data_IF_393910359315
#
_entry.id   IF_393910359315
#
_cell.length_a   1.000
_cell.length_b   1.000
_cell.length_c   1.000
_cell.angle_alpha   90.00
_cell.angle_beta   90.00
_cell.angle_gamma   90.00
#
_symmetry.space_group_name_H-M   'P 1'
#
loop_
_entity.id
_entity.type
_entity.pdbx_description
1 polymer ?
#
# COMPACT_ATOMS: atom_id res chain seq x y z
N UNK A 1 -13.05 16.99 18.15
CA UNK A 1 -12.61 15.67 18.39
C UNK A 1 -12.40 14.65 17.81
N UNK A 2 -13.47 14.22 17.50
CA UNK A 2 -13.50 13.05 16.32
C UNK A 2 -12.65 12.67 15.03
N UNK A 3 -12.30 13.97 14.62
CA UNK A 3 -12.20 13.77 13.39
C UNK A 3 -9.87 13.29 14.35
N UNK A 4 -9.54 14.26 15.07
CA UNK A 4 -8.40 14.50 15.24
C UNK A 4 -8.37 12.77 15.94
N UNK A 5 -8.82 12.58 16.75
CA UNK A 5 -8.71 10.76 17.53
C UNK A 5 -8.53 10.24 16.36
N UNK A 6 -9.21 10.11 15.21
CA UNK A 6 -9.10 9.71 14.18
C UNK A 6 -7.75 9.58 13.54
N UNK A 7 -7.68 10.11 13.13
CA UNK A 7 -5.76 10.57 12.27
C UNK A 7 -4.73 10.18 13.85
N UNK A 8 -4.87 10.36 14.71
CA UNK A 8 -4.09 9.69 15.52
C UNK A 8 -3.52 8.50 15.85
N UNK A 9 -4.94 8.05 15.81
CA UNK A 9 -5.19 6.65 15.57
C UNK A 9 -4.46 5.78 14.14
N UNK A 10 -4.69 6.43 12.99
CA UNK A 10 -4.26 6.04 11.83
C UNK A 10 -2.73 6.15 11.78
N UNK A 11 -2.07 7.22 12.29
CA UNK A 11 -0.56 7.35 12.61
C UNK A 11 0.02 6.18 13.81
N UNK A 12 -0.67 6.21 14.48
CA UNK A 12 -0.42 5.48 15.60
C UNK A 12 -0.14 3.90 14.75
N UNK A 13 -1.36 3.62 14.36
CA UNK A 13 -0.92 1.93 13.68
C UNK A 13 -0.17 2.13 12.98
N UNK A 14 -0.03 3.01 12.05
CA UNK A 14 1.66 3.24 11.07
C UNK A 14 2.33 3.00 11.66
N UNK A 15 2.82 3.94 12.77
CA UNK A 15 4.15 3.83 13.66
C UNK A 15 4.41 2.27 14.16
N UNK A 16 3.12 1.87 14.44
CA UNK A 16 3.39 0.36 15.31
C UNK A 16 3.76 -0.69 13.88
N UNK A 17 2.89 -0.33 13.15
CA UNK A 17 3.17 -1.23 11.84
C UNK A 17 4.69 -1.24 11.37
N UNK A 18 5.50 -0.31 11.10
CA UNK A 18 7.04 0.38 10.69
C UNK A 18 7.63 0.00 11.67
N UNK A 19 7.17 0.04 13.06
CA UNK A 19 8.40 -0.91 14.10
C UNK A 19 8.56 -2.37 14.06
N UNK A 20 7.20 -2.91 13.60
CA UNK A 20 7.25 -4.22 13.35
C UNK A 20 8.16 -4.71 12.49
N UNK A 21 7.63 -3.86 11.43
CA UNK A 21 8.51 -4.27 10.10
C UNK A 21 10.32 -3.98 10.19
N UNK A 22 10.36 -3.49 10.80
CA UNK A 22 11.85 -3.49 11.75
C UNK A 22 12.44 -4.53 11.89
N UNK A 23 11.70 -5.20 12.92
CA UNK A 23 11.80 -6.88 13.50
C UNK A 23 12.82 -6.53 14.46
N UNK A 24 12.94 -5.36 15.70
CA UNK A 24 13.60 -5.44 16.48
C UNK A 24 14.17 -6.63 17.59
N UNK A 25 13.19 -7.77 17.23
CA UNK A 25 12.99 -8.89 18.25
C UNK A 25 13.88 -10.09 17.38
N UNK A 26 14.01 -9.80 16.11
CA UNK A 26 14.70 -10.76 15.53
C UNK A 26 14.52 -11.96 14.80
N UNK A 27 13.35 -12.01 14.97
CA UNK A 27 12.33 -13.04 14.39
C UNK A 27 11.95 -14.29 16.05
N UNK A 28 11.39 -13.41 16.43
CA UNK A 28 10.00 -13.75 17.73
C UNK A 28 8.61 -13.65 17.02
N UNK A 29 8.70 -13.73 15.65
CA UNK A 29 7.33 -14.05 15.29
C UNK A 29 6.06 -15.11 15.38
N UNK A 30 4.95 -14.39 15.14
CA UNK A 30 3.81 -15.46 15.97
C UNK A 30 3.85 -16.49 14.87
N UNK A 31 4.39 -16.29 13.79
CA UNK A 31 4.14 -17.28 12.52
C UNK A 31 5.25 -18.19 12.08
N UNK A 32 5.70 -19.48 11.63
CA UNK A 32 6.89 -19.78 11.71
C UNK A 32 7.35 -19.25 10.26
N UNK A 33 8.46 -19.01 9.81
CA UNK A 33 8.90 -17.81 8.63
C UNK A 33 9.18 -19.52 7.76
N UNK A 34 9.69 -20.64 8.11
CA UNK A 34 9.37 -21.98 7.44
C UNK A 34 7.91 -22.35 6.46
N UNK A 35 7.24 -21.92 7.08
CA UNK A 35 5.98 -22.02 5.88
C UNK A 35 5.94 -21.47 4.65
N UNK A 36 6.31 -22.10 3.66
CA UNK A 36 5.72 -21.23 2.26
C UNK A 36 4.50 -20.73 2.48
N UNK A 37 3.59 -19.34 1.70
CA UNK A 37 3.07 -18.77 2.11
C UNK A 37 2.23 -18.09 2.81
N UNK A 38 2.84 -18.69 4.09
CA UNK A 38 1.98 -18.26 5.73
C UNK A 38 3.11 -17.63 6.69
N UNK A 39 4.46 -18.03 6.42
CA UNK A 39 5.60 -17.60 7.29
C UNK A 39 5.56 -16.11 7.44
N UNK A 40 5.01 -14.75 6.74
CA UNK A 40 5.39 -13.75 6.61
C UNK A 40 3.95 -13.08 6.40
N UNK A 41 2.97 -13.73 6.37
CA UNK A 41 1.62 -12.99 6.63
C UNK A 41 1.48 -12.11 7.12
N UNK A 42 2.32 -11.46 8.92
CA UNK A 42 1.65 -10.96 9.87
C UNK A 42 2.37 -9.78 8.85
N UNK A 43 3.50 -9.72 8.95
CA UNK A 43 4.56 -8.56 7.68
C UNK A 43 4.22 -8.36 6.44
N UNK A 44 3.51 -9.25 5.64
CA UNK A 44 2.24 -8.58 4.66
C UNK A 44 0.89 -7.70 5.15
N UNK A 45 0.48 -7.77 6.46
CA UNK A 45 -0.44 -6.92 6.61
C UNK A 45 -0.09 -5.82 7.19
N UNK A 46 1.51 -5.78 8.11
CA UNK A 46 2.24 -4.43 8.17
C UNK A 46 2.80 -3.63 7.27
N UNK A 47 3.28 -4.25 6.07
CA UNK A 47 3.15 -3.45 5.16
C UNK A 47 1.86 -2.74 3.99
N UNK A 48 0.46 -3.60 4.47
CA UNK A 48 -0.79 -3.20 4.02
C UNK A 48 -1.08 -2.03 4.93
N UNK A 49 -0.89 -2.04 5.89
CA UNK A 49 -1.35 -1.03 6.85
C UNK A 49 -0.67 0.23 6.25
N UNK A 50 0.96 0.16 6.30
CA UNK A 50 1.35 1.39 5.70
C UNK A 50 1.02 2.14 4.55
N UNK A 51 1.36 0.95 3.24
CA UNK A 51 0.91 1.57 2.01
C UNK A 51 -0.99 2.44 1.90
N UNK A 52 -1.87 1.58 2.58
CA UNK A 52 -2.76 2.15 3.29
C UNK A 52 -2.60 3.25 3.75
N UNK A 53 -2.13 3.60 4.97
CA UNK A 53 -2.02 4.91 5.34
C UNK A 53 -0.98 5.76 4.47
N UNK A 54 -0.24 5.84 3.76
CA UNK A 54 0.74 6.58 3.01
C UNK A 54 -0.67 7.12 1.89
N UNK A 55 -1.49 5.78 1.26
CA UNK A 55 -2.73 6.18 -0.09
C UNK A 55 -3.98 6.92 1.10
N UNK A 56 -4.27 6.63 1.92
CA UNK A 56 -5.13 7.79 3.16
C UNK A 56 -4.59 9.39 2.88
N UNK A 57 -3.23 9.45 2.81
CA UNK A 57 -2.56 11.03 2.92
C UNK A 57 -2.43 11.28 1.74
N UNK A 58 -2.56 10.46 0.89
CA UNK A 58 -2.63 10.96 -1.15
C UNK A 58 -1.26 10.45 -1.76
N UNK A 59 -0.73 9.91 -0.69
CA UNK A 59 1.05 9.01 -1.33
C UNK A 59 0.35 7.75 -1.61
N UNK A 60 0.03 7.35 -3.10
CA UNK A 60 -0.31 6.40 -3.52
C UNK A 60 1.41 5.56 -4.25
N UNK A 61 1.93 4.65 -3.43
CA UNK A 61 2.97 4.08 -3.93
C UNK A 61 3.33 3.11 -4.79
N UNK A 62 1.76 2.56 -4.69
CA UNK A 62 1.45 1.48 -5.97
C UNK A 62 1.77 2.21 -7.58
N UNK A 63 0.75 3.35 -7.68
CA UNK A 63 0.70 4.43 -8.35
C UNK A 63 2.00 4.26 -9.25
N UNK A 64 3.08 4.30 -8.75
CA UNK A 64 4.48 4.48 -9.08
C UNK A 64 5.31 2.83 -10.00
N UNK A 65 4.08 1.87 -9.89
CA UNK A 65 4.71 0.84 -10.66
C UNK A 65 3.43 0.91 -12.29
N UNK A 66 2.61 1.61 -11.90
CA UNK A 66 1.00 1.18 -13.07
C UNK A 66 1.86 1.97 -14.29
N UNK A 67 2.03 1.17 -15.38
CA UNK A 67 2.29 1.70 -16.27
C UNK A 67 0.77 2.69 -17.11
N UNK A 68 0.75 3.73 -16.98
CA UNK A 68 0.23 4.55 -18.40
C UNK A 68 0.15 3.94 -19.11
N UNK A 69 -1.10 2.88 -19.75
CA UNK A 69 -1.30 2.86 -21.32
C UNK A 69 -2.02 3.96 -21.95
N UNK A 70 -0.71 4.52 -22.48
CA UNK A 70 -0.65 5.62 -23.74
C UNK A 70 -2.40 5.34 -24.44
N UNK A 71 -3.12 6.29 -24.48
CA UNK A 71 -4.18 6.74 -24.57
C UNK A 71 -4.50 6.27 -26.61
N UNK A 72 -4.62 5.02 -26.78
CA UNK A 72 -4.90 4.92 -28.19
C UNK A 72 -5.49 5.95 -28.76
N UNK A 73 -4.89 6.81 -29.16
CA UNK A 73 -5.59 7.93 -29.68
C UNK A 73 -6.38 7.22 -31.07
N UNK A 74 -8.40 7.06 -31.27
CA UNK A 74 -8.71 6.40 -31.87
C UNK A 74 -8.20 7.60 -33.27
N UNK A 75 -8.28 6.91 -34.79
CA UNK A 75 -7.65 7.48 -35.62
C UNK A 75 -8.77 8.47 -35.80
N UNK A 76 -8.80 9.38 -36.16
CA UNK A 76 -9.23 10.62 -37.07
C UNK A 76 -10.30 9.76 -38.18
N UNK A 77 -11.50 9.55 -37.46
CA UNK A 77 -12.18 9.31 -38.13
C UNK A 77 -12.51 10.45 -39.27
N UNK A 78 -12.53 9.60 -40.68
CA UNK A 78 -12.46 10.05 -41.80
C UNK A 78 -14.13 10.76 -41.96
N UNK A 79 -14.01 12.09 -42.02
CA UNK A 79 -15.37 12.72 -42.64
C UNK A 79 -15.58 12.51 -43.83
N UNK A 80 -16.16 11.84 -44.13
CA UNK A 80 -16.32 11.80 -45.87
C UNK A 80 -17.23 12.38 -46.41
N UNK A 81 -17.23 14.05 -46.09
CA UNK A 81 -17.79 15.17 -46.37
C UNK A 81 -17.04 16.23 -46.49
N UNK A 82 -16.03 16.10 -46.65
CA UNK A 82 -14.84 17.18 -46.81
C UNK A 82 -13.72 16.57 -48.04
#
# INVERSE_FOLDING_TARGET
>A
MRRLFKEMMIIFLAVVAGIYLLNPFGGLDFLPDFLPLVGNLDEAGAVLVLVNTLRYYGLDVARLYMRRETQRSLPPTHDPRR
#
